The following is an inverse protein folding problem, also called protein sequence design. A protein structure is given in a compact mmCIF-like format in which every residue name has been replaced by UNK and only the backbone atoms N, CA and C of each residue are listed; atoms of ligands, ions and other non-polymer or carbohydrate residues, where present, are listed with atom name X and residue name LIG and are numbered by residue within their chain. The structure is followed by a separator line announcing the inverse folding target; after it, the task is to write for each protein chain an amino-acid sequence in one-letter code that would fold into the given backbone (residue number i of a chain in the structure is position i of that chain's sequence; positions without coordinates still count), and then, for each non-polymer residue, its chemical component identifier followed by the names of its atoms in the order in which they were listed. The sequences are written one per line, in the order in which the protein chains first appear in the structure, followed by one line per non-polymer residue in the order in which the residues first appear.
data_IF_354974678712
#
_entry.id   IF_354974678712
#
_cell.length_a   1.000
_cell.length_b   1.000
_cell.length_c   1.000
_cell.angle_alpha   90.00
_cell.angle_beta   90.00
_cell.angle_gamma   90.00
#
_symmetry.space_group_name_H-M   'P 1'
#
loop_
_entity.id
_entity.type
_entity.pdbx_description
1 polymer ?
#
# COMPACT_ATOMS: atom_id res chain seq x y z
N UNK A 1 32.74 51.69 30.62
CA UNK A 1 30.68 51.43 30.55
C UNK A 1 30.68 51.48 28.90
N UNK A 2 29.55 50.51 28.66
CA UNK A 2 28.43 50.32 27.61
C UNK A 2 29.06 50.06 25.94
N UNK A 3 29.12 48.88 25.60
CA UNK A 3 28.18 48.30 24.83
C UNK A 3 27.90 48.11 23.26
N UNK A 4 28.41 47.51 22.55
CA UNK A 4 28.03 46.81 21.05
C UNK A 4 26.81 47.64 20.74
N UNK A 5 26.97 47.54 19.37
CA UNK A 5 25.85 46.80 18.41
C UNK A 5 26.29 47.26 17.07
N UNK A 6 26.39 46.15 16.46
CA UNK A 6 25.93 45.76 15.47
C UNK A 6 25.01 46.08 14.58
N UNK A 7 24.94 46.01 13.47
CA UNK A 7 23.51 46.41 12.64
C UNK A 7 24.02 45.90 11.30
N UNK A 8 23.91 44.66 11.33
CA UNK A 8 24.20 43.78 9.57
C UNK A 8 22.68 43.63 9.24
N UNK A 9 22.65 44.34 8.15
CA UNK A 9 20.82 43.96 7.38
C UNK A 9 21.76 43.04 6.86
N UNK A 10 20.90 42.24 7.32
CA UNK A 10 20.13 40.71 6.94
C UNK A 10 19.63 41.03 5.70
N UNK A 11 20.19 40.46 4.17
CA UNK A 11 19.24 40.21 3.07
C UNK A 11 18.79 39.02 3.66
N UNK A 12 17.44 38.37 4.25
CA UNK A 12 16.72 37.30 3.94
C UNK A 12 16.52 36.71 2.54
N UNK A 13 16.97 36.36 1.62
CA UNK A 13 16.61 35.44 0.73
C UNK A 13 15.28 34.88 1.23
N UNK A 14 14.54 34.98 0.91
CA UNK A 14 13.20 34.29 0.38
C UNK A 14 13.68 33.17 -0.45
N UNK A 15 14.05 31.70 0.20
CA UNK A 15 14.63 30.83 0.03
C UNK A 15 13.08 30.27 0.31
N UNK A 16 11.88 30.32 -0.53
CA UNK A 16 11.19 29.35 -0.56
C UNK A 16 11.52 27.78 -0.57
N UNK A 17 11.95 27.55 0.60
CA UNK A 17 11.49 26.19 1.21
C UNK A 17 10.64 25.85 0.48
N UNK A 18 10.06 25.24 -1.08
CA UNK A 18 9.09 23.84 -1.15
C UNK A 18 10.32 22.79 -0.45
N UNK A 19 8.94 22.70 0.73
CA UNK A 19 9.08 21.11 1.11
C UNK A 19 8.49 20.64 0.37
N UNK A 20 9.81 20.21 -0.41
CA UNK A 20 9.62 18.55 -0.90
C UNK A 20 9.53 17.72 0.76
N UNK A 21 8.09 16.78 0.57
CA UNK A 21 7.12 16.51 1.78
C UNK A 21 8.33 15.20 1.74
N UNK A 22 8.67 15.34 2.82
CA UNK A 22 10.28 14.40 3.79
C UNK A 22 9.86 13.17 2.85
N UNK A 23 10.36 12.76 2.25
CA UNK A 23 10.23 11.58 1.75
C UNK A 23 10.60 10.99 2.57
N UNK A 24 10.17 9.99 3.48
CA UNK A 24 10.03 9.09 4.52
C UNK A 24 11.29 7.77 4.18
N UNK A 25 12.21 7.84 4.31
CA UNK A 25 13.06 6.68 4.14
C UNK A 25 12.92 5.47 4.54
N UNK A 26 11.93 4.69 4.11
CA UNK A 26 11.98 3.39 4.96
C UNK A 26 13.11 2.68 4.21
N UNK A 27 13.18 1.40 4.90
CA UNK A 27 14.00 0.51 4.96
C UNK A 27 13.87 -0.75 4.73
N UNK A 28 14.05 -2.36 4.32
CA UNK A 28 14.05 -3.35 4.01
C UNK A 28 13.78 -3.88 6.19
N UNK A 29 14.23 -3.12 6.68
CA UNK A 29 14.94 -3.68 8.60
C UNK A 29 13.59 -3.02 8.82
N UNK A 30 12.82 -1.64 8.91
CA UNK A 30 11.52 -1.56 8.99
C UNK A 30 10.64 -2.05 8.84
N UNK A 31 10.84 -3.07 7.47
CA UNK A 31 9.39 -3.64 7.13
C UNK A 31 9.60 -5.53 7.48
N UNK A 32 10.90 -5.66 8.11
CA UNK A 32 11.04 -7.14 8.17
C UNK A 32 9.97 -7.62 9.16
N UNK A 33 9.69 -8.61 9.08
CA UNK A 33 8.39 -9.78 9.57
C UNK A 33 7.18 -10.17 8.82
N UNK A 34 6.40 -10.77 9.57
CA UNK A 34 5.04 -10.65 9.18
C UNK A 34 3.89 -9.77 9.41
N UNK A 35 3.33 -9.76 8.21
CA UNK A 35 2.24 -8.87 8.08
C UNK A 35 1.15 -9.37 7.84
N UNK A 36 -0.55 -8.74 8.13
CA UNK A 36 -1.69 -9.67 7.91
C UNK A 36 -2.21 -8.17 7.62
N UNK A 37 -3.68 -8.42 6.80
CA UNK A 37 -4.37 -7.14 6.54
C UNK A 37 -5.63 -7.37 7.39
N UNK A 38 -5.79 -6.65 8.23
CA UNK A 38 -6.68 -6.28 9.31
C UNK A 38 -7.57 -5.50 8.73
N UNK A 39 -7.89 -4.57 8.44
CA UNK A 39 -8.65 -3.67 7.15
C UNK A 39 -8.13 -3.04 5.84
N UNK A 40 -9.52 -2.37 5.13
CA UNK A 40 -9.20 -1.65 3.92
C UNK A 40 -9.85 -0.67 3.84
N UNK A 41 -8.95 0.99 3.88
CA UNK A 41 -9.82 1.66 3.95
C UNK A 41 -10.10 2.31 2.48
N UNK A 42 -11.38 2.50 1.92
CA UNK A 42 -11.41 2.88 0.88
C UNK A 42 -11.88 4.21 0.51
N UNK A 43 -11.55 4.73 -1.26
CA UNK A 43 -11.63 6.33 -1.12
C UNK A 43 -12.49 7.11 -0.45
N UNK A 44 -13.71 6.53 -0.30
CA UNK A 44 -14.96 7.52 0.46
C UNK A 44 -15.00 7.51 1.71
N UNK A 45 -13.51 7.05 2.38
CA UNK A 45 -13.17 7.13 3.65
C UNK A 45 -13.61 5.82 4.79
N UNK A 46 -14.40 5.11 4.11
CA UNK A 46 -14.86 3.79 4.90
C UNK A 46 -14.46 2.83 4.65
N UNK A 47 -14.12 2.17 6.12
CA UNK A 47 -13.93 0.53 6.19
C UNK A 47 -14.13 -0.37 5.11
N UNK A 48 -14.03 -1.43 4.59
CA UNK A 48 -14.25 -2.72 4.51
C UNK A 48 -15.25 -3.77 5.32
N UNK A 49 -14.56 -3.61 6.81
CA UNK A 49 -14.69 -4.20 7.97
C UNK A 49 -16.57 -3.47 8.18
N UNK A 50 -16.78 -2.52 7.68
CA UNK A 50 -18.09 -1.90 7.81
C UNK A 50 -19.17 -2.39 6.77
N UNK A 51 -18.64 -3.17 5.89
CA UNK A 51 -19.46 -3.73 4.92
C UNK A 51 -20.21 -4.86 5.35
N UNK A 52 -21.45 -4.82 4.38
CA UNK A 52 -22.30 -5.90 4.99
C UNK A 52 -22.75 -6.93 3.48
N UNK A 53 -23.29 -8.23 3.63
CA UNK A 53 -23.33 -8.88 2.47
C UNK A 53 -22.28 -9.89 2.13
N UNK A 54 -22.44 -9.80 0.06
CA UNK A 54 -21.30 -9.90 0.05
C UNK A 54 -20.03 -9.14 -0.19
N UNK A 55 -19.92 -8.51 -0.04
CA UNK A 55 -18.80 -7.16 0.35
C UNK A 55 -18.06 -7.70 1.29
N UNK A 56 -18.81 -8.31 2.54
CA UNK A 56 -18.28 -8.21 3.62
C UNK A 56 -17.85 -9.93 3.45
N UNK A 57 -18.41 -10.60 2.71
CA UNK A 57 -17.70 -12.02 2.68
C UNK A 57 -16.24 -11.75 1.50
N UNK A 58 -16.46 -10.93 0.71
CA UNK A 58 -15.13 -10.66 0.06
C UNK A 58 -13.95 -10.40 0.64
N UNK A 59 -14.74 -9.20 1.68
CA UNK A 59 -13.60 -8.83 2.45
C UNK A 59 -12.60 -9.79 3.85
N UNK A 60 -13.53 -10.97 3.66
CA UNK A 60 -13.36 -12.38 4.66
C UNK A 60 -11.91 -12.70 4.21
N UNK A 61 -11.99 -12.59 2.63
CA UNK A 61 -10.93 -13.46 2.06
C UNK A 61 -9.77 -12.05 1.86
N UNK A 62 -10.35 -11.45 1.36
CA UNK A 62 -9.21 -10.47 1.27
C UNK A 62 -8.36 -10.18 2.81
N UNK A 63 -9.02 -10.40 4.18
CA UNK A 63 -7.91 -10.28 5.25
C UNK A 63 -7.29 -11.47 5.79
N UNK A 64 -7.35 -12.32 4.69
CA UNK A 64 -5.94 -13.93 4.64
C UNK A 64 -5.07 -13.40 3.60
N UNK A 65 -4.70 -12.51 3.11
CA UNK A 65 -3.55 -11.44 2.37
C UNK A 65 -2.94 -11.72 3.45
N UNK A 66 -1.12 -12.04 3.24
CA UNK A 66 -0.13 -11.27 4.23
C UNK A 66 0.88 -11.85 3.55
N UNK A 67 1.53 -10.92 3.83
CA UNK A 67 3.14 -10.11 3.38
C UNK A 67 4.21 -10.64 4.73
N UNK A 68 4.97 -11.14 4.19
CA UNK A 68 6.10 -11.46 4.83
C UNK A 68 7.63 -11.09 4.37
N UNK A 69 8.30 -9.99 4.75
CA UNK A 69 9.12 -9.10 4.30
C UNK A 69 10.86 -10.14 5.09
N UNK A 70 11.26 -10.27 4.42
CA UNK A 70 12.79 -10.98 4.82
C UNK A 70 13.53 -10.25 4.71
N UNK A 71 15.02 -10.14 4.86
CA UNK A 71 16.40 -9.54 4.38
C UNK A 71 16.31 -9.39 2.79
N UNK A 72 16.22 -10.62 2.17
CA UNK A 72 16.39 -10.99 0.85
C UNK A 72 14.76 -10.67 0.09
N UNK A 73 13.70 -11.57 0.35
CA UNK A 73 12.75 -11.66 -0.65
C UNK A 73 11.62 -11.26 0.34
N UNK A 74 10.77 -11.18 -0.49
CA UNK A 74 9.31 -10.79 0.34
C UNK A 74 8.14 -11.55 -0.41
N UNK A 75 7.50 -12.72 0.50
CA UNK A 75 6.82 -13.48 0.23
C UNK A 75 5.44 -12.88 0.72
N UNK A 76 4.65 -13.09 -0.78
CA UNK A 76 2.74 -13.04 -0.61
C UNK A 76 2.46 -13.91 -0.77
N UNK A 77 1.22 -14.11 0.24
CA UNK A 77 0.17 -15.14 0.22
C UNK A 77 -1.18 -14.21 -0.38
N UNK A 78 -1.65 -14.26 -1.47
CA UNK A 78 -3.30 -13.09 -1.77
C UNK A 78 -4.28 -14.35 -1.79
N UNK A 79 -5.25 -13.77 -0.99
CA UNK A 79 -6.52 -14.36 -1.25
C UNK A 79 -6.92 -13.47 -1.85
N UNK A 80 -7.49 -14.22 -3.40
CA UNK A 80 -8.74 -12.75 -4.10
C UNK A 80 -9.95 -13.97 -3.79
N UNK A 81 -11.28 -12.68 -3.07
CA UNK A 81 -12.49 -12.99 -3.96
C UNK A 81 -13.06 -13.90 -4.90
N UNK A 82 -13.59 -14.96 -5.63
CA UNK A 82 -14.26 -15.34 -6.46
C UNK A 82 -16.07 -15.88 -6.21
N UNK A 83 -16.45 -14.90 -6.82
CA UNK A 83 -17.72 -15.24 -6.88
C UNK A 83 -18.63 -16.15 -7.05
N UNK A 84 -19.33 -17.07 -7.08
CA UNK A 84 -19.68 -18.12 -7.28
C UNK A 84 -21.68 -17.87 -7.34
N UNK A 85 -22.23 -18.59 -8.09
CA UNK A 85 -23.96 -18.33 -7.93
C UNK A 85 -24.26 -18.84 -6.54
N UNK A 86 -23.52 -19.21 -5.60
CA UNK A 86 -23.66 -19.98 -4.39
C UNK A 86 -23.06 -19.09 -2.58
N UNK A 87 -22.53 -17.99 -3.36
CA UNK A 87 -21.40 -16.98 -2.18
C UNK A 87 -20.16 -16.43 -2.57
N UNK A 88 -19.43 -16.58 -2.01
CA UNK A 88 -17.87 -16.29 -2.02
C UNK A 88 -17.04 -17.15 -1.59
N UNK A 89 -16.25 -17.54 -2.63
CA UNK A 89 -14.88 -18.46 -2.01
C UNK A 89 -13.66 -17.55 -2.41
N UNK A 90 -12.74 -18.00 -1.81
CA UNK A 90 -11.13 -17.46 -1.39
C UNK A 90 -10.48 -18.49 -2.14
N UNK A 91 -9.91 -17.91 -3.76
CA UNK A 91 -8.67 -18.49 -3.85
C UNK A 91 -7.37 -17.91 -3.61
N UNK A 92 -6.25 -18.82 -3.40
CA UNK A 92 -5.20 -18.05 -2.76
C UNK A 92 -4.22 -18.65 -3.95
N UNK A 93 -3.61 -17.49 -3.85
CA UNK A 93 -2.52 -17.76 -4.48
C UNK A 93 -1.26 -16.89 -3.68
N UNK A 94 0.34 -18.13 -3.66
CA UNK A 94 1.57 -17.16 -3.33
C UNK A 94 2.68 -17.22 -4.53
N UNK A 95 3.00 -15.83 -4.03
CA UNK A 95 4.13 -15.48 -5.04
C UNK A 95 5.41 -15.47 -3.62
N UNK A 96 6.92 -15.74 -4.14
CA UNK A 96 7.97 -15.37 -3.50
C UNK A 96 8.96 -14.49 -4.58
N UNK A 97 9.18 -13.36 -4.23
CA UNK A 97 9.61 -12.15 -5.18
C UNK A 97 10.94 -11.75 -4.44
N UNK A 98 11.97 -11.54 -5.29
CA UNK A 98 12.90 -10.46 -4.71
C UNK A 98 12.13 -9.05 -4.18
N UNK A 99 13.01 -7.80 -3.60
CA UNK A 99 11.75 -7.09 -3.48
C UNK A 99 13.29 -5.48 -3.19
N UNK A 100 12.79 -4.86 -3.38
CA UNK A 100 13.69 -3.33 -3.01
C UNK A 100 12.70 -2.08 -2.43
N UNK A 101 13.10 -1.29 -1.56
CA UNK A 101 12.57 -0.18 -0.96
C UNK A 101 12.80 0.87 -1.65
N UNK A 102 12.73 1.99 -2.13
CA UNK A 102 12.69 3.17 -3.00
C UNK A 102 11.89 4.04 -2.45
N UNK A 103 13.27 5.18 -1.52
CA UNK A 103 12.11 6.24 -0.43
C UNK A 103 10.53 5.61 0.06
N UNK A 104 9.35 5.91 -0.28
CA UNK A 104 8.24 5.27 -0.12
C UNK A 104 7.19 4.21 -0.74
N UNK A 105 8.12 3.61 -2.00
CA UNK A 105 7.47 2.21 -2.73
C UNK A 105 8.76 1.01 -2.37
N UNK A 106 7.59 0.21 -2.82
CA UNK A 106 7.91 -1.37 -2.83
C UNK A 106 8.03 -1.73 -4.14
N UNK A 107 9.51 -1.97 -4.64
CA UNK A 107 9.63 -2.73 -6.08
C UNK A 107 9.72 -4.07 -5.46
N UNK A 108 8.91 -4.98 -6.38
CA UNK A 108 9.55 -6.20 -6.69
C UNK A 108 10.17 -6.68 -8.48
N UNK A 109 10.40 -7.64 -7.75
CA UNK A 109 11.72 -7.98 -9.25
C UNK A 109 11.13 -9.53 -9.42
N UNK A 110 10.90 -9.68 -10.68
CA UNK A 110 10.70 -11.00 -11.63
C UNK A 110 11.63 -11.32 -12.38
N UNK A 111 12.48 -11.85 -12.63
CA UNK A 111 13.75 -11.97 -13.11
C UNK A 111 14.79 -10.76 -13.51
N UNK A 112 14.16 -10.14 -14.91
CA UNK A 112 15.29 -8.82 -15.57
C UNK A 112 13.49 -7.48 -15.10
N UNK A 113 12.39 -7.80 -14.76
CA UNK A 113 11.55 -6.75 -14.97
C UNK A 113 11.07 -6.37 -13.39
N UNK A 114 11.07 -5.28 -13.23
CA UNK A 114 10.97 -4.34 -12.02
C UNK A 114 9.44 -3.56 -12.03
N UNK A 115 8.73 -3.84 -11.06
CA UNK A 115 7.77 -2.96 -10.97
C UNK A 115 7.40 -2.53 -9.52
N UNK A 116 7.44 -1.23 -9.52
CA UNK A 116 7.20 -0.85 -8.38
C UNK A 116 5.24 -0.71 -8.44
N UNK A 117 4.92 -1.60 -6.91
CA UNK A 117 3.75 -2.22 -6.80
C UNK A 117 3.09 -1.81 -5.81
N UNK A 118 3.75 -1.51 -4.58
CA UNK A 118 2.82 -0.69 -3.51
C UNK A 118 3.63 0.34 -3.04
N UNK A 119 3.00 1.92 -2.31
CA UNK A 119 3.27 2.41 -2.14
C UNK A 119 3.29 2.16 -0.72
N UNK A 120 3.95 2.98 0.21
CA UNK A 120 3.73 3.08 1.81
C UNK A 120 3.33 4.51 1.94
N UNK A 121 2.21 4.05 2.51
CA UNK A 121 1.31 5.77 3.12
C UNK A 121 1.51 5.77 4.67
N UNK A 122 1.86 4.81 5.56
CA UNK A 122 2.48 5.24 7.02
C UNK A 122 3.43 4.05 7.21
N UNK A 123 4.04 3.92 8.36
CA UNK A 123 4.55 3.28 9.16
C UNK A 123 4.90 3.02 10.32
N UNK A 124 3.97 3.06 11.28
CA UNK A 124 4.35 3.25 12.82
C UNK A 124 3.83 2.36 13.49
N UNK A 125 5.18 1.99 14.47
CA UNK A 125 5.02 0.89 14.93
C UNK A 125 4.76 -0.88 14.38
N UNK A 126 3.10 -1.18 14.80
CA UNK A 126 3.03 -2.59 14.32
C UNK A 126 2.20 -2.04 13.62
N UNK A 127 1.99 -1.31 12.94
CA UNK A 127 0.73 -1.07 11.50
C UNK A 127 1.63 -0.08 10.43
N UNK A 128 1.23 -1.00 9.32
CA UNK A 128 1.69 -0.54 7.88
C UNK A 128 0.77 0.01 6.49
N UNK A 129 0.45 0.83 6.38
CA UNK A 129 -0.39 1.27 5.75
C UNK A 129 -0.06 1.56 3.89
N UNK A 130 -0.29 0.75 2.97
CA UNK A 130 0.09 0.95 2.08
C UNK A 130 -1.41 0.68 0.75
N UNK A 131 -0.97 1.27 -0.27
CA UNK A 131 -1.30 0.79 -1.84
C UNK A 131 -1.30 0.86 -2.88
N UNK A 132 -1.76 0.66 -3.53
CA UNK A 132 -1.20 0.20 -5.04
C UNK A 132 -0.55 1.19 -5.61
N UNK A 133 0.78 1.51 -6.41
CA UNK A 133 1.37 2.73 -7.37
C UNK A 133 0.21 2.88 -8.35
N UNK A 134 0.16 4.30 -9.35
CA UNK A 134 -0.54 4.15 -10.34
C UNK A 134 0.02 3.05 -11.48
N UNK A 135 1.56 2.79 -11.56
CA UNK A 135 1.93 2.10 -12.61
C UNK A 135 1.29 0.66 -12.35
N UNK A 136 1.00 -0.22 -11.13
CA UNK A 136 0.50 -1.37 -10.58
C UNK A 136 -1.11 -1.03 -11.33
N UNK A 137 -1.53 -0.22 -10.61
CA UNK A 137 -2.91 0.02 -11.20
C UNK A 137 -3.52 0.18 -12.77
N UNK A 138 -2.43 1.38 -13.33
CA UNK A 138 -2.81 0.77 -14.53
C UNK A 138 -2.48 -0.70 -15.24
N UNK A 139 -1.24 -1.41 -14.74
CA UNK A 139 -1.21 -2.82 -14.94
C UNK A 139 -2.38 -3.56 -14.77
N UNK A 140 -3.08 -3.22 -13.89
CA UNK A 140 -4.20 -4.42 -13.35
C UNK A 140 -5.39 -4.19 -14.11
N UNK A 141 -5.51 -2.79 -14.26
CA UNK A 141 -6.55 -2.35 -15.47
C UNK A 141 -6.53 -2.78 -16.35
N UNK A 142 -5.26 -2.94 -17.53
CA UNK A 142 -5.01 -3.29 -18.65
C UNK A 142 -5.36 -4.83 -18.45
N UNK A 143 -4.99 -6.01 -17.70
CA UNK A 143 -4.72 -7.43 -17.17
C UNK A 143 -6.39 -7.72 -16.98
N UNK A 144 -6.93 -6.71 -16.38
CA UNK A 144 -8.64 -7.16 -16.65
C UNK A 144 -9.60 -6.16 -17.52
N UNK A 145 -9.02 -6.26 -18.45
CA UNK A 145 -10.09 -5.35 -19.78
C UNK A 145 -11.01 -7.09 -20.03
N UNK A 146 -12.54 -6.57 -20.29
CA UNK A 146 -13.12 -7.51 -20.15
C UNK A 146 -13.60 -8.25 -19.37
N UNK A 147 -12.86 -8.59 -18.23
CA UNK A 147 -12.70 -9.57 -17.11
C UNK A 147 -14.08 -8.67 -15.59
N UNK A 148 -14.58 -7.94 -15.80
CA UNK A 148 -15.06 -7.94 -14.65
C UNK A 148 -16.65 -7.88 -14.16
N UNK A 149 -16.58 -9.19 -14.25
CA UNK A 149 -18.24 -9.05 -13.15
C UNK A 149 -17.90 -9.32 -11.32
N UNK A 150 -17.66 -7.83 -11.01
CA UNK A 150 -17.97 -7.48 -9.64
C UNK A 150 -19.20 -7.33 -9.23
N UNK A 151 -20.09 -9.04 -8.71
CA UNK A 151 -21.43 -8.61 -8.26
C UNK A 151 -21.72 -7.67 -7.16
N UNK A 152 -20.77 -7.00 -6.75
CA UNK A 152 -20.93 -6.05 -5.61
C UNK A 152 -21.05 -4.51 -6.32
N UNK A 153 -20.77 -3.67 -5.38
CA UNK A 153 -21.12 -1.79 -5.48
C UNK A 153 -20.12 -1.11 -6.04
N UNK A 154 -18.98 -1.93 -5.46
CA UNK A 154 -17.64 -1.57 -5.70
C UNK A 154 -17.03 -1.16 -7.63
N UNK A 155 -16.75 0.13 -7.47
CA UNK A 155 -15.75 -0.18 -9.02
C UNK A 155 -14.81 -0.90 -9.31
N UNK A 156 -14.22 -0.91 -10.41
CA UNK A 156 -12.31 -1.21 -10.49
C UNK A 156 -11.68 0.47 -9.39
N UNK A 157 -12.03 1.52 -9.62
CA UNK A 157 -11.27 2.27 -9.29
C UNK A 157 -11.32 2.70 -7.34
N UNK A 158 -12.53 2.57 -6.94
CA UNK A 158 -12.26 1.86 -5.29
C UNK A 158 -11.79 1.03 -4.43
N UNK A 159 -11.81 -0.19 -5.74
CA UNK A 159 -10.56 -1.59 -5.40
C UNK A 159 -8.73 -0.70 -5.31
N UNK A 160 -8.89 -0.31 -6.68
CA UNK A 160 -7.39 -0.20 -6.75
C UNK A 160 -7.24 1.32 -5.83
N UNK A 161 -7.79 2.46 -5.75
CA UNK A 161 -7.26 3.35 -5.21
C UNK A 161 -7.53 2.86 -3.39
N UNK A 162 -8.04 1.78 -2.82
CA UNK A 162 -8.13 1.73 -1.57
C UNK A 162 -6.16 1.50 -0.87
N UNK A 163 -6.52 1.38 0.48
CA UNK A 163 -5.37 1.50 1.48
C UNK A 163 -5.75 0.30 2.06
N UNK A 164 -4.78 -0.79 2.11
CA UNK A 164 -4.73 -2.22 2.81
C UNK A 164 -3.71 -1.36 3.72
N UNK A 165 -4.37 -2.02 5.03
CA UNK A 165 -4.15 -1.43 6.06
C UNK A 165 -3.63 -2.85 7.12
N UNK A 166 -2.38 -2.76 7.30
CA UNK A 166 -1.33 -4.69 7.94
C UNK A 166 -1.09 -3.95 9.25
N UNK A 167 -1.35 -5.45 10.43
CA UNK A 167 -0.73 -5.63 11.38
C UNK A 167 0.73 -6.50 11.13
N UNK A 168 1.60 -6.08 12.23
CA UNK A 168 2.64 -7.02 12.70
C UNK A 168 2.80 -7.82 13.41
N UNK A 169 2.74 -9.28 13.32
CA UNK A 169 2.82 -10.54 14.29
C UNK A 169 3.98 -10.46 14.74
#
# INVERSE_FOLDING_TARGET
MKKMLLIVTLIIGIVSCSKDESSEHYSKSNLEGYWYVIDIKRPNGNYASQSTGLEREAFECQKQYSFSFSKDNLRIIGSMPYYNGYGVSCNKQEINVDYKIKGNRIEISEGKEKLETYRIISLKDNRLEITFTDQMKKMIKEGLRGYVHNPTSLSMDDLLNSVMILERY
#
